data_IF_379333106202
#
_entry.id   IF_379333106202
#
_cell.length_a   1.000
_cell.length_b   1.000
_cell.length_c   1.000
_cell.angle_alpha   90.00
_cell.angle_beta   90.00
_cell.angle_gamma   90.00
#
_symmetry.space_group_name_H-M   'P 1'
#
loop_
_entity.id
_entity.type
_entity.pdbx_description
1 polymer ?
#
# COMPACT_ATOMS: atom_id res chain seq x y z
N UNK A 1 -52.91 -18.13 -19.26
CA UNK A 1 -52.04 -18.57 -20.10
C UNK A 1 -50.67 -17.50 -20.21
N UNK A 2 -49.85 -17.65 -19.19
CA UNK A 2 -49.61 -16.37 -18.25
C UNK A 2 -48.04 -16.48 -18.47
N UNK A 3 -47.15 -17.45 -19.70
CA UNK A 3 -45.60 -17.28 -19.69
C UNK A 3 -45.43 -16.12 -20.19
N UNK A 4 -46.32 -14.99 -21.00
CA UNK A 4 -45.16 -13.79 -21.61
C UNK A 4 -45.16 -12.72 -20.57
N UNK A 5 -46.61 -12.68 -19.29
CA UNK A 5 -46.15 -12.20 -18.07
C UNK A 5 -45.10 -12.45 -17.50
N UNK A 6 -44.51 -14.09 -17.29
CA UNK A 6 -43.47 -14.27 -16.28
C UNK A 6 -42.39 -13.87 -17.20
N UNK A 7 -42.50 -14.34 -18.10
CA UNK A 7 -40.93 -13.93 -19.05
C UNK A 7 -40.47 -12.41 -19.18
N UNK A 8 -41.74 -11.33 -19.23
CA UNK A 8 -41.53 -10.05 -19.04
C UNK A 8 -40.89 -9.53 -17.89
N UNK A 9 -41.50 -10.01 -16.72
CA UNK A 9 -41.03 -10.02 -15.25
C UNK A 9 -39.62 -10.54 -14.92
N UNK A 10 -39.45 -11.72 -15.92
CA UNK A 10 -37.69 -12.15 -15.53
C UNK A 10 -37.09 -11.78 -16.31
N UNK A 11 -37.47 -10.97 -17.87
CA UNK A 11 -36.39 -9.71 -18.09
C UNK A 11 -35.98 -8.58 -17.58
N UNK A 12 -37.26 -7.89 -17.36
CA UNK A 12 -36.92 -6.75 -16.37
C UNK A 12 -35.96 -7.13 -14.94
N UNK A 13 -36.29 -8.40 -14.29
CA UNK A 13 -35.31 -8.59 -13.19
C UNK A 13 -33.58 -9.09 -13.86
N UNK A 14 -33.86 -9.68 -15.19
CA UNK A 14 -32.52 -9.72 -15.45
C UNK A 14 -32.09 -8.24 -15.86
N UNK A 15 -32.62 -7.23 -15.93
CA UNK A 15 -31.77 -6.22 -16.69
C UNK A 15 -32.25 -5.46 -15.41
N UNK A 16 -32.26 -5.13 -14.11
CA UNK A 16 -32.38 -4.49 -12.76
C UNK A 16 -31.11 -5.52 -12.73
N UNK A 17 -31.02 -6.58 -12.34
CA UNK A 17 -29.62 -7.28 -11.84
C UNK A 17 -28.47 -6.69 -12.25
N UNK A 18 -28.49 -7.01 -13.90
CA UNK A 18 -26.94 -5.96 -14.82
C UNK A 18 -27.04 -4.85 -14.21
N UNK A 19 -27.87 -3.82 -14.67
CA UNK A 19 -27.65 -2.42 -13.88
C UNK A 19 -27.19 -2.26 -12.83
N UNK A 20 -27.68 -3.46 -11.75
CA UNK A 20 -26.83 -3.02 -10.34
C UNK A 20 -25.12 -3.43 -10.33
N UNK A 21 -25.13 -4.78 -11.32
CA UNK A 21 -23.90 -5.42 -11.39
C UNK A 21 -22.90 -4.64 -11.77
N UNK A 22 -23.59 -3.67 -13.16
CA UNK A 22 -22.47 -2.90 -13.83
C UNK A 22 -21.82 -1.52 -12.60
N UNK A 23 -23.29 -0.89 -11.88
CA UNK A 23 -22.75 -0.06 -10.95
C UNK A 23 -21.94 -0.20 -9.72
N UNK A 24 -22.16 -1.75 -9.86
CA UNK A 24 -21.33 -2.25 -8.61
C UNK A 24 -19.92 -2.43 -9.14
N UNK A 25 -19.53 -2.57 -10.30
CA UNK A 25 -18.08 -2.51 -10.91
C UNK A 25 -17.35 -0.94 -11.08
N UNK A 26 -18.61 -0.55 -11.30
CA UNK A 26 -17.86 1.34 -11.60
C UNK A 26 -17.18 1.60 -10.33
N UNK A 27 -17.75 1.43 -9.11
CA UNK A 27 -17.53 1.60 -7.58
C UNK A 27 -16.48 1.06 -7.26
N UNK A 28 -16.34 -0.51 -7.79
CA UNK A 28 -15.36 -1.13 -6.87
C UNK A 28 -14.48 -0.86 -7.88
N UNK A 29 -14.01 -0.07 -9.31
CA UNK A 29 -12.80 0.45 -10.18
C UNK A 29 -12.35 1.73 -9.35
N UNK A 30 -13.69 2.37 -9.51
CA UNK A 30 -12.92 3.67 -8.62
C UNK A 30 -12.72 3.75 -7.22
N UNK A 31 -13.03 2.84 -6.43
CA UNK A 31 -12.72 2.67 -5.36
C UNK A 31 -10.82 2.46 -5.14
N UNK A 32 -10.60 1.68 -6.15
CA UNK A 32 -9.37 0.75 -6.44
C UNK A 32 -8.55 1.85 -6.97
N UNK A 33 -8.72 2.78 -7.99
CA UNK A 33 -8.40 4.16 -8.27
C UNK A 33 -8.14 4.93 -7.29
N UNK A 34 -8.56 5.70 -6.39
CA UNK A 34 -8.88 6.30 -5.40
C UNK A 34 -7.93 5.49 -4.33
N UNK A 35 -7.39 4.12 -4.10
CA UNK A 35 -6.88 3.58 -3.39
C UNK A 35 -5.24 3.76 -3.95
N UNK A 36 -4.92 3.67 -5.77
CA UNK A 36 -3.97 3.77 -5.91
C UNK A 36 -3.01 4.94 -5.25
N UNK A 37 -4.32 6.08 -6.06
CA UNK A 37 -3.90 8.08 -5.90
C UNK A 37 -3.07 7.60 -4.45
N UNK A 38 -3.99 7.12 -3.20
CA UNK A 38 -3.35 7.36 -1.92
C UNK A 38 -2.26 6.62 -1.63
N UNK A 39 -2.31 5.34 -2.17
CA UNK A 39 -0.89 4.59 -1.67
C UNK A 39 0.65 5.34 -3.18
N UNK A 40 0.06 5.96 -3.54
CA UNK A 40 1.50 6.55 -4.61
C UNK A 40 2.00 8.09 -3.52
N UNK A 41 0.57 8.66 -2.57
CA UNK A 41 0.64 9.74 -2.03
C UNK A 41 1.57 9.54 -0.85
N UNK A 42 1.59 8.44 -0.43
CA UNK A 42 2.68 7.59 1.03
C UNK A 42 3.71 7.41 0.64
N UNK A 43 3.93 6.53 -0.70
CA UNK A 43 5.24 6.67 -1.33
C UNK A 43 6.22 7.60 -1.49
N UNK A 44 5.05 8.72 -1.79
CA UNK A 44 5.86 9.96 -1.71
C UNK A 44 6.15 10.78 -0.97
N UNK A 45 5.30 10.24 0.24
CA UNK A 45 5.86 10.72 1.78
C UNK A 45 7.14 10.17 1.96
N UNK A 46 7.29 9.31 1.92
CA UNK A 46 7.90 8.23 2.83
C UNK A 46 9.43 8.30 2.11
N UNK A 47 9.44 8.40 0.47
CA UNK A 47 10.94 8.52 0.18
C UNK A 47 11.06 10.17 0.10
N UNK A 48 10.30 11.21 0.08
CA UNK A 48 10.60 12.44 0.14
C UNK A 48 11.37 12.30 2.37
N UNK A 49 10.88 12.10 2.92
CA UNK A 49 11.30 11.73 4.31
C UNK A 49 12.82 11.00 4.27
N UNK A 50 12.63 9.71 3.89
CA UNK A 50 14.06 9.10 3.25
C UNK A 50 15.03 9.90 2.76
N UNK A 51 14.63 10.72 2.16
CA UNK A 51 15.74 11.53 1.29
C UNK A 51 16.55 12.72 2.19
N UNK A 52 15.70 12.68 3.46
CA UNK A 52 16.90 13.43 4.54
C UNK A 52 18.32 12.41 4.83
N UNK A 53 18.05 11.24 4.83
CA UNK A 53 19.12 10.39 5.25
C UNK A 53 19.97 10.57 3.87
N UNK A 54 21.88 11.14 4.22
CA UNK A 54 22.43 11.44 2.65
C UNK A 54 22.70 10.41 2.50
N UNK A 55 22.46 9.05 2.81
CA UNK A 55 23.36 7.71 2.84
C UNK A 55 21.74 6.87 1.74
N UNK A 56 20.58 7.15 2.43
CA UNK A 56 19.32 6.70 1.24
C UNK A 56 18.91 7.91 0.25
N UNK A 57 19.89 9.01 0.29
CA UNK A 57 18.65 10.19 -0.67
C UNK A 57 19.04 9.83 -1.96
N UNK A 58 20.36 8.67 -1.82
CA UNK A 58 20.68 8.18 -4.11
C UNK A 58 19.04 7.29 -4.38
N UNK A 59 19.01 6.01 -3.73
CA UNK A 59 17.48 5.26 -3.73
C UNK A 59 16.49 5.66 -3.73
N UNK A 60 16.12 6.93 -2.33
CA UNK A 60 14.89 7.58 -2.22
C UNK A 60 14.56 8.83 -3.44
N UNK A 61 15.46 9.22 -4.18
CA UNK A 61 15.93 10.00 -6.00
C UNK A 61 15.08 9.15 -6.90
N UNK A 62 15.52 8.13 -6.81
CA UNK A 62 15.24 6.98 -7.61
C UNK A 62 13.99 6.54 -7.71
N UNK A 63 13.40 5.97 -6.26
CA UNK A 63 12.22 5.66 -5.96
C UNK A 63 11.28 6.97 -6.50
N UNK A 64 11.23 8.08 -6.00
CA UNK A 64 10.46 9.25 -6.46
C UNK A 64 10.25 9.94 -7.88
N UNK A 65 11.38 8.95 -8.56
CA UNK A 65 11.51 9.15 -10.11
C UNK A 65 10.56 8.18 -11.36
N UNK A 66 10.28 6.58 -10.58
CA UNK A 66 9.97 5.91 -10.94
C UNK A 66 8.58 5.47 -10.70
N UNK A 67 7.61 6.24 -12.11
CA UNK A 67 6.92 6.17 -12.45
C UNK A 67 6.08 6.08 -11.57
N UNK A 68 4.64 4.85 -12.06
CA UNK A 68 3.85 4.68 -10.74
C UNK A 68 3.74 3.48 -9.78
N UNK A 69 2.92 3.15 -8.90
CA UNK A 69 3.05 2.13 -8.28
C UNK A 69 2.66 0.54 -8.90
N UNK A 70 1.57 1.07 -9.53
CA UNK A 70 1.53 -0.22 -10.73
C UNK A 70 2.30 -0.52 -11.75
N UNK A 71 3.51 -0.10 -11.16
CA UNK A 71 4.32 -0.44 -12.35
C UNK A 71 5.72 -1.19 -11.72
N UNK A 72 5.93 -2.52 -12.27
CA UNK A 72 7.44 -3.31 -11.77
C UNK A 72 8.31 -2.49 -11.36
N UNK A 73 8.98 -1.37 -12.11
CA UNK A 73 10.16 -0.63 -12.02
C UNK A 73 9.69 0.57 -10.43
N UNK A 74 8.64 0.77 -10.28
CA UNK A 74 8.09 1.63 -8.71
C UNK A 74 8.42 0.30 -7.44
N UNK A 75 7.98 -0.71 -8.39
CA UNK A 75 8.18 -1.90 -6.95
C UNK A 75 9.78 -2.13 -6.88
N UNK A 76 10.28 -2.31 -7.90
CA UNK A 76 11.79 -2.22 -7.98
C UNK A 76 12.71 -1.31 -6.74
N UNK A 77 12.29 0.02 -7.46
CA UNK A 77 12.69 1.17 -6.55
C UNK A 77 12.36 1.19 -5.45
N UNK A 78 11.36 0.57 -4.75
CA UNK A 78 11.03 0.69 -3.28
C UNK A 78 11.14 -0.10 -2.69
N UNK A 79 11.72 -1.44 -3.70
CA UNK A 79 12.38 -2.78 -2.69
C UNK A 79 13.98 -2.11 -2.32
N UNK A 80 14.54 -1.75 -3.54
CA UNK A 80 16.21 -1.29 -3.15
C UNK A 80 16.21 -0.01 -2.49
N UNK A 81 14.83 0.89 -2.09
CA UNK A 81 14.80 2.07 -0.64
C UNK A 81 15.00 1.16 0.38
N UNK A 82 14.16 0.01 0.62
CA UNK A 82 13.86 -0.52 1.95
C UNK A 82 14.78 -1.51 2.15
N UNK A 83 15.85 -1.75 1.13
CA UNK A 83 16.61 -2.72 1.53
C UNK A 83 17.97 -1.55 1.95
N UNK A 84 18.19 -0.26 1.38
CA UNK A 84 18.99 0.79 2.15
C UNK A 84 18.50 1.04 3.68
N UNK A 85 17.06 1.17 3.68
CA UNK A 85 16.83 1.60 4.63
C UNK A 85 16.99 0.42 6.20
N UNK A 86 16.83 -0.84 5.71
CA UNK A 86 17.59 -2.38 5.94
C UNK A 86 18.91 -2.16 7.03
N UNK A 87 19.78 -2.04 6.03
CA UNK A 87 21.12 -1.72 5.61
C UNK A 87 21.69 -0.63 7.02
N UNK A 88 20.93 0.75 7.43
CA UNK A 88 21.20 1.38 8.18
C UNK A 88 20.76 1.42 9.06
N UNK A 89 19.60 0.31 9.31
CA UNK A 89 18.97 0.32 10.72
C UNK A 89 18.57 1.15 11.88
N UNK A 90 19.49 1.73 12.77
CA UNK A 90 19.25 2.60 14.01
C UNK A 90 19.19 3.66 13.18
N UNK A 91 20.52 4.22 12.29
CA UNK A 91 20.93 5.61 11.47
C UNK A 91 19.45 6.26 10.49
N UNK A 92 18.48 4.98 10.42
CA UNK A 92 17.44 5.53 9.18
C UNK A 92 16.32 6.44 10.44
N UNK A 93 16.48 5.76 11.44
CA UNK A 93 16.21 7.16 12.43
C UNK A 93 16.15 8.37 13.14
N UNK A 94 16.94 8.74 11.87
CA UNK A 94 18.03 9.71 11.89
C UNK A 94 16.78 10.70 11.40
N UNK A 95 16.16 10.62 10.30
CA UNK A 95 14.73 11.03 9.93
C UNK A 95 13.73 10.89 10.66
N UNK A 96 13.20 12.28 10.87
CA UNK A 96 12.21 11.92 12.21
C UNK A 96 10.64 11.49 11.81
N UNK A 97 10.51 12.04 10.44
CA UNK A 97 9.08 11.70 9.92
C UNK A 97 9.15 10.17 9.23
N UNK A 98 10.44 9.40 9.07
CA UNK A 98 10.14 8.44 8.18
C UNK A 98 9.70 7.67 9.13
N UNK A 99 9.58 6.83 10.17
CA UNK A 99 8.91 5.68 10.85
C UNK A 99 7.52 5.87 10.85
N UNK A 100 6.58 7.25 10.74
CA UNK A 100 5.65 7.60 10.86
C UNK A 100 4.95 7.30 9.58
N UNK A 101 5.87 8.09 8.21
CA UNK A 101 5.08 7.67 6.92
C UNK A 101 5.60 6.06 6.57
N UNK A 102 6.61 5.14 7.10
CA UNK A 102 6.19 3.94 6.30
C UNK A 102 5.25 3.42 7.21
N UNK A 103 4.80 3.78 8.15
CA UNK A 103 3.57 2.76 8.86
C UNK A 103 2.44 3.47 8.14
N UNK A 104 2.03 4.73 7.94
CA UNK A 104 1.13 5.54 6.62
C UNK A 104 1.01 4.52 5.79
N UNK A 105 2.22 4.05 4.87
CA UNK A 105 2.23 3.40 3.91
C UNK A 105 2.17 1.71 3.77
N UNK A 106 1.91 1.56 5.13
CA UNK A 106 2.01 -0.59 5.47
C UNK A 106 0.38 0.04 5.04
N UNK A 107 -0.58 0.74 5.79
CA UNK A 107 -2.06 0.75 5.86
C UNK A 107 -2.63 1.24 4.36
N UNK A 108 -1.83 1.82 3.94
CA UNK A 108 -1.97 2.43 2.44
C UNK A 108 -2.12 1.01 1.42
N UNK A 109 -0.88 0.23 1.46
CA UNK A 109 -0.69 -1.18 0.60
C UNK A 109 -1.95 -1.59 1.01
N UNK A 110 -2.26 -2.09 2.40
CA UNK A 110 -3.16 -3.04 2.81
C UNK A 110 -4.19 -2.81 1.95
N UNK A 111 -5.18 -1.51 2.37
CA UNK A 111 -6.12 -0.93 1.49
C UNK A 111 -6.37 -1.31 0.06
N UNK A 112 -5.02 -0.49 -0.85
CA UNK A 112 -5.03 -1.30 -2.07
C UNK A 112 -5.22 -2.40 -2.54
N UNK A 113 -4.51 -3.26 -2.11
CA UNK A 113 -4.01 -4.51 -2.07
C UNK A 113 -5.74 -5.44 -1.84
N UNK A 114 -6.48 -4.83 -0.95
CA UNK A 114 -8.16 -5.25 -0.47
C UNK A 114 -9.13 -4.55 -1.97
N UNK A 115 -8.36 -3.42 -1.83
CA UNK A 115 -9.95 -3.07 -3.27
C UNK A 115 -9.18 -3.68 -4.73
N UNK A 116 -7.96 -4.27 -4.52
CA UNK A 116 -7.98 -5.14 -6.06
C UNK A 116 -8.35 -6.30 -5.51
N UNK A 117 -8.55 -7.09 -4.25
CA UNK A 117 -8.71 -7.97 -4.07
C UNK A 117 -10.56 -8.05 -4.56
N UNK A 118 -11.45 -7.51 -4.00
CA UNK A 118 -12.33 -7.09 -4.57
C UNK A 118 -12.62 -6.84 -5.66
N UNK A 119 -11.97 -6.24 -6.28
CA UNK A 119 -12.21 -5.98 -8.07
C UNK A 119 -11.78 -6.97 -8.79
N UNK A 120 -10.69 -7.32 -8.54
CA UNK A 120 -10.72 -8.78 -9.25
C UNK A 120 -11.43 -10.10 -8.85
N UNK A 121 -11.73 -10.12 -7.93
CA UNK A 121 -12.70 -11.18 -7.38
C UNK A 121 -14.50 -11.26 -7.72
N UNK A 122 -14.65 -9.67 -7.87
CA UNK A 122 -16.07 -9.53 -8.91
C UNK A 122 -15.57 -9.36 -10.72
N UNK A 123 -14.41 -9.49 -10.68
CA UNK A 123 -14.71 -9.20 -12.37
C UNK A 123 -13.97 -10.46 -13.04
N UNK A 124 -14.19 -11.43 -12.06
CA UNK A 124 -13.19 -12.74 -12.20
C UNK A 124 -14.62 -13.93 -12.54
N UNK A 125 -15.71 -13.19 -12.06
CA UNK A 125 -17.22 -13.89 -12.13
C UNK A 125 -17.90 -14.02 -12.89
N UNK A 126 -18.59 -15.48 -13.41
CA UNK A 126 -19.45 -15.72 -14.38
C UNK A 126 -20.01 -14.77 -15.43
N UNK A 127 -21.33 -13.99 -13.96
CA UNK A 127 -22.14 -13.42 -15.17
C UNK A 127 -21.27 -11.95 -15.46
N UNK A 128 -20.54 -11.12 -14.70
CA UNK A 128 -19.89 -9.67 -15.20
C UNK A 128 -19.16 -10.44 -16.63
N UNK A 129 -18.73 -11.74 -16.34
CA UNK A 129 -17.83 -11.88 -17.39
C UNK A 129 -18.70 -12.69 -18.92
N UNK A 130 -19.74 -13.37 -18.44
CA UNK A 130 -20.71 -13.55 -19.71
C UNK A 130 -21.36 -12.06 -20.33
N UNK A 131 -21.82 -11.03 -19.49
CA UNK A 131 -21.82 -9.87 -19.87
C UNK A 131 -21.22 -8.68 -20.37
N UNK A 132 -19.69 -8.91 -20.26
CA UNK A 132 -18.17 -8.57 -20.74
C UNK A 132 -18.46 -7.41 -20.03
N UNK A 133 -18.65 -6.93 -18.72
CA UNK A 133 -18.67 -5.96 -17.96
C UNK A 133 -17.49 -5.79 -17.04
N UNK A 134 -16.85 -4.75 -16.97
CA UNK A 134 -15.74 -4.46 -16.55
C UNK A 134 -14.38 -5.04 -17.45
N UNK A 135 -14.81 -5.30 -19.03
CA UNK A 135 -13.46 -5.29 -19.69
C UNK A 135 -11.93 -4.67 -19.71
N UNK A 136 -10.62 -4.70 -19.71
CA UNK A 136 -9.56 -4.28 -20.01
C UNK A 136 -8.99 -4.90 -18.54
N UNK A 137 -7.43 -4.41 -18.53
CA UNK A 137 -6.82 -4.57 -17.77
C UNK A 137 -7.27 -5.39 -15.86
N UNK A 138 -6.94 -6.13 -15.59
CA UNK A 138 -7.05 -6.21 -14.03
C UNK A 138 -5.75 -5.49 -13.51
N UNK A 139 -5.90 -4.79 -12.32
CA UNK A 139 -5.47 -4.14 -11.08
C UNK A 139 -4.38 -5.06 -10.65
N UNK A 140 -2.73 -4.90 -10.97
CA UNK A 140 -2.25 -5.75 -10.04
C UNK A 140 -2.48 -5.54 -8.42
N UNK A 141 -1.22 -6.55 -8.10
CA UNK A 141 -0.98 -6.44 -6.21
C UNK A 141 0.14 -5.30 -5.86
N UNK A 142 0.28 -4.34 -5.37
CA UNK A 142 1.30 -4.11 -4.87
C UNK A 142 2.33 -4.33 -3.50
N UNK A 143 3.18 -5.55 -4.11
CA UNK A 143 4.23 -5.86 -3.15
C UNK A 143 5.56 -5.77 -2.90
N UNK A 144 5.82 -5.00 -1.88
CA UNK A 144 7.19 -4.61 -1.43
C UNK A 144 7.73 -5.18 -0.52
N UNK A 145 9.21 -5.23 -0.21
CA UNK A 145 9.50 -5.33 0.88
C UNK A 145 9.31 -4.51 2.36
N UNK A 146 8.82 -5.11 3.57
CA UNK A 146 8.76 -4.57 4.75
C UNK A 146 10.13 -3.72 5.55
N UNK A 147 9.95 -3.03 6.13
CA UNK A 147 10.76 -2.53 7.33
C UNK A 147 10.10 -2.34 8.42
N UNK A 148 10.18 -2.58 9.59
CA UNK A 148 9.63 -2.40 10.48
C UNK A 148 10.52 -1.15 11.89
N UNK A 149 10.51 -0.13 11.25
CA UNK A 149 11.34 0.74 11.80
C UNK A 149 10.69 1.39 13.18
N UNK A 150 9.82 0.87 13.78
CA UNK A 150 8.90 1.13 15.03
C UNK A 150 9.69 -0.06 15.89
N UNK A 151 10.00 -1.57 15.22
CA UNK A 151 10.75 -2.28 16.03
C UNK A 151 12.44 -2.17 16.11
N UNK A 152 12.92 -1.52 14.91
CA UNK A 152 14.24 -0.46 15.43
C UNK A 152 14.09 0.38 16.68
N UNK A 153 13.32 1.17 16.54
CA UNK A 153 13.04 2.42 17.41
C UNK A 153 13.32 1.64 18.61
N UNK A 154 12.27 0.37 18.99
CA UNK A 154 11.87 0.00 20.06
C UNK A 154 13.03 -0.61 20.66
N UNK A 155 13.74 -1.51 19.68
CA UNK A 155 15.35 -2.19 20.03
C UNK A 155 16.29 -0.69 20.68
N UNK A 156 16.29 0.06 19.80
CA UNK A 156 17.32 1.09 20.22
C UNK A 156 17.06 1.61 21.33
N UNK A 157 15.73 2.20 22.09
CA UNK A 157 15.31 2.87 23.37
C UNK A 157 15.54 1.13 24.44
N UNK A 158 15.75 0.49 24.07
CA UNK A 158 15.74 -0.45 24.81
C UNK A 158 17.13 -1.05 25.06
N UNK A 159 18.19 -0.49 24.44
CA UNK A 159 19.49 -0.56 24.15
C UNK A 159 19.81 0.25 25.27
N UNK A 160 19.79 1.50 24.37
CA UNK A 160 20.25 2.79 25.78
C UNK A 160 19.54 2.49 27.11
N UNK A 161 18.76 2.40 27.20
CA UNK A 161 17.83 2.16 28.67
C UNK A 161 19.28 1.10 29.44
N UNK A 162 19.46 -0.20 28.96
CA UNK A 162 20.14 -1.20 29.29
C UNK A 162 21.94 -0.45 29.40
N UNK A 163 22.25 0.37 28.46
CA UNK A 163 23.70 1.34 28.42
C UNK A 163 23.60 2.47 29.59
N UNK A 164 22.76 2.94 29.81
CA UNK A 164 22.39 3.75 31.26
C UNK A 164 22.21 3.07 32.39
N UNK A 165 21.60 2.07 32.54
CA UNK A 165 21.17 1.20 33.65
C UNK A 165 22.70 0.32 34.16
N UNK A 166 23.79 0.23 32.88
CA UNK A 166 25.16 -0.17 33.06
C UNK A 166 26.21 0.62 33.51
N UNK A 167 26.13 1.84 33.63
CA UNK A 167 27.50 2.98 34.11
C UNK A 167 27.09 3.06 35.59
N UNK A 168 28.12 2.09 36.41
CA UNK A 168 27.90 1.91 37.85
C UNK A 168 28.27 3.54 38.32
N UNK A 169 27.48 4.04 40.20
CA UNK A 169 27.80 5.47 40.18
C UNK A 169 28.86 5.70 40.11
N UNK A 170 29.45 7.00 39.08
CA UNK A 170 30.55 8.00 39.26
C UNK A 170 30.26 8.97 40.78
N UNK A 171 30.90 8.12 42.22
CA UNK A 171 30.92 9.03 43.10
C UNK A 171 31.47 10.67 42.74
N UNK A 172 30.78 11.63 43.54
CA UNK A 172 30.59 13.54 42.78
C UNK A 172 32.36 13.28 43.74
N UNK A 173 33.33 13.63 43.07
CA UNK A 173 34.62 14.14 44.03
C UNK A 173 34.39 15.29 44.65
N UNK A 174 34.64 15.49 45.88
CA UNK A 174 34.82 16.47 46.16
C UNK A 174 36.19 17.45 46.66
#
# INVERSE_FOLDING_TARGET
MDWPLVAAVALVLVLVYVWWLARRITRLTARTAAALDALEEQLGRRAKAAAELPAAREVATIALSSGRADSDARQGAENDLVRELRHLGPDALAAPDLPAENRRLVVARQVYNDAVRDTRSLRTARIPRAFRLGSGALPLYFDIDEVDLDAVAHQQAARTARATAALPDREPLA
#
